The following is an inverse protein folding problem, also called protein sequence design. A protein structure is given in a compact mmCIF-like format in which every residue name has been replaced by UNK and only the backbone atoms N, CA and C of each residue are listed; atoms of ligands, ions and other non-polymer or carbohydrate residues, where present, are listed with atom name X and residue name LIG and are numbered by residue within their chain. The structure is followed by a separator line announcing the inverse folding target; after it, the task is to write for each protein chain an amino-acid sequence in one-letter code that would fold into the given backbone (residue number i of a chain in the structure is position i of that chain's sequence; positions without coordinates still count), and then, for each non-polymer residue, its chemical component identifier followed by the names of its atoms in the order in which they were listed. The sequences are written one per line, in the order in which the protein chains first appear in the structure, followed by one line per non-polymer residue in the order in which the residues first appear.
data_IF_079946845374
#
_entry.id   IF_079946845374
#
_cell.length_a   1.000
_cell.length_b   1.000
_cell.length_c   1.000
_cell.angle_alpha   90.00
_cell.angle_beta   90.00
_cell.angle_gamma   90.00
#
_symmetry.space_group_name_H-M   'P 1'
#
loop_
_entity.id
_entity.type
_entity.pdbx_description
1 polymer ?
#
# COMPACT_ATOMS: atom_id res chain seq x y z
N UNK A 1 37.50 -68.13 -47.96
CA UNK A 1 37.07 -66.76 -48.30
C UNK A 1 37.11 -66.80 -47.08
N UNK A 2 37.71 -65.47 -46.69
CA UNK A 2 37.63 -64.91 -45.68
C UNK A 2 37.07 -63.35 -45.55
N UNK A 3 35.21 -63.26 -44.67
CA UNK A 3 34.99 -62.08 -44.56
C UNK A 3 35.45 -61.08 -43.73
N UNK A 4 36.11 -59.81 -44.33
CA UNK A 4 36.40 -58.39 -43.52
C UNK A 4 35.34 -57.64 -43.15
N UNK A 5 35.34 -57.98 -42.16
CA UNK A 5 33.88 -57.22 -41.52
C UNK A 5 34.39 -55.50 -40.78
N UNK A 6 33.91 -54.66 -41.87
CA UNK A 6 34.80 -53.18 -41.13
C UNK A 6 33.89 -52.69 -40.11
N UNK A 7 33.81 -52.43 -38.87
CA UNK A 7 33.53 -51.41 -37.93
C UNK A 7 33.31 -50.45 -38.53
N UNK A 8 32.34 -49.72 -38.31
CA UNK A 8 32.18 -48.04 -38.00
C UNK A 8 32.34 -47.81 -37.12
N UNK A 9 33.16 -46.62 -36.24
CA UNK A 9 33.06 -46.04 -35.20
C UNK A 9 32.31 -44.46 -35.14
N UNK A 10 30.88 -44.73 -34.83
CA UNK A 10 30.30 -43.59 -34.10
C UNK A 10 30.78 -42.73 -33.25
N UNK A 11 31.21 -41.39 -33.77
CA UNK A 11 31.63 -40.16 -32.84
C UNK A 11 30.47 -39.67 -32.25
N UNK A 12 30.09 -39.66 -30.55
CA UNK A 12 29.41 -39.24 -30.06
C UNK A 12 29.73 -37.16 -29.95
N UNK A 13 29.54 -36.52 -30.76
CA UNK A 13 29.15 -34.92 -30.14
C UNK A 13 28.78 -34.83 -28.95
N UNK A 14 29.23 -34.63 -27.88
CA UNK A 14 28.13 -34.25 -27.06
C UNK A 14 28.38 -32.69 -26.96
N UNK A 15 27.38 -32.32 -27.13
CA UNK A 15 27.05 -31.17 -26.94
C UNK A 15 27.09 -30.81 -25.38
N UNK A 16 27.79 -29.84 -25.02
CA UNK A 16 27.76 -29.12 -23.46
C UNK A 16 27.06 -28.01 -23.73
N UNK A 17 25.74 -27.73 -23.77
CA UNK A 17 24.80 -26.74 -22.99
C UNK A 17 25.18 -25.69 -21.87
N UNK A 18 25.48 -24.61 -22.48
CA UNK A 18 26.17 -23.45 -21.51
C UNK A 18 25.09 -23.17 -20.47
N UNK A 19 24.36 -23.64 -19.57
CA UNK A 19 24.02 -23.07 -18.55
C UNK A 19 23.90 -21.50 -18.34
N UNK A 20 23.36 -20.43 -19.12
CA UNK A 20 23.70 -19.32 -18.47
C UNK A 20 23.09 -18.79 -16.80
N UNK A 21 24.15 -18.77 -16.12
CA UNK A 21 23.92 -18.21 -15.11
C UNK A 21 22.79 -16.83 -15.13
N UNK A 22 21.82 -17.09 -14.20
CA UNK A 22 20.91 -16.33 -14.11
C UNK A 22 21.51 -14.79 -13.46
N UNK A 23 20.86 -13.69 -14.71
CA UNK A 23 21.94 -12.49 -14.60
C UNK A 23 21.60 -11.96 -13.09
N UNK A 24 22.40 -11.33 -12.33
CA UNK A 24 22.18 -11.08 -11.27
C UNK A 24 21.43 -9.66 -11.20
N UNK A 25 20.22 -9.73 -10.23
CA UNK A 25 19.46 -8.41 -10.58
C UNK A 25 20.13 -6.81 -10.64
N UNK A 26 19.95 -5.99 -11.38
CA UNK A 26 20.78 -4.67 -10.80
C UNK A 26 20.41 -4.24 -9.88
N UNK A 27 21.44 -3.54 -9.19
CA UNK A 27 20.78 -2.89 -7.76
C UNK A 27 19.84 -1.81 -7.88
N UNK A 28 18.83 -2.12 -7.18
CA UNK A 28 17.78 -1.05 -6.66
C UNK A 28 18.49 0.59 -6.95
N UNK A 29 17.87 1.82 -7.45
CA UNK A 29 18.12 2.99 -7.26
C UNK A 29 17.20 3.43 -6.17
N UNK A 30 17.44 4.86 -5.48
CA UNK A 30 16.74 5.78 -4.51
C UNK A 30 16.23 7.11 -5.58
N UNK A 31 15.01 6.73 -4.94
CA UNK A 31 13.93 7.93 -5.23
C UNK A 31 13.78 8.83 -4.22
N UNK A 32 14.74 10.25 -3.82
CA UNK A 32 13.96 10.89 -2.75
C UNK A 32 13.62 12.34 -2.97
N UNK A 33 13.20 12.76 -2.40
CA UNK A 33 12.35 14.20 -2.61
C UNK A 33 11.47 15.11 -1.23
N UNK A 34 10.76 16.13 -1.53
CA UNK A 34 9.95 16.28 -0.38
C UNK A 34 8.21 16.83 -1.27
N UNK A 35 7.44 16.21 0.23
CA UNK A 35 6.06 16.65 -0.37
C UNK A 35 5.18 17.98 0.34
N UNK A 36 5.28 18.88 -0.10
CA UNK A 36 4.18 20.11 0.14
C UNK A 36 2.87 19.81 0.21
N UNK A 37 2.70 19.81 1.63
CA UNK A 37 0.77 19.87 1.78
C UNK A 37 0.50 20.89 2.21
N UNK A 38 -0.99 21.44 2.06
CA UNK A 38 -1.33 22.68 2.31
C UNK A 38 -3.30 22.03 2.45
N UNK A 39 -3.89 22.71 3.67
CA UNK A 39 -5.19 22.98 2.91
C UNK A 39 -6.02 23.39 1.93
N UNK A 40 -7.10 23.26 1.47
CA UNK A 40 -7.51 24.23 0.52
C UNK A 40 -7.51 26.01 0.64
N UNK A 41 -7.05 26.70 1.55
CA UNK A 41 -7.10 28.15 1.84
C UNK A 41 -5.54 28.34 1.39
N UNK A 42 -4.52 27.41 1.53
CA UNK A 42 -2.95 27.51 1.27
C UNK A 42 -2.53 27.44 2.37
N UNK A 43 -2.90 27.52 3.42
CA UNK A 43 -2.49 27.15 4.70
C UNK A 43 -1.31 26.03 4.34
N UNK A 44 -0.17 25.59 5.35
CA UNK A 44 0.86 24.75 5.63
C UNK A 44 -0.40 23.40 6.17
N UNK A 45 -0.75 22.36 5.99
CA UNK A 45 -1.52 21.01 6.63
C UNK A 45 -0.21 20.19 7.13
N UNK A 46 -0.72 19.80 8.81
CA UNK A 46 0.03 18.73 9.40
C UNK A 46 -1.01 17.39 9.04
N UNK A 47 -0.81 16.25 7.96
CA UNK A 47 -1.50 15.01 8.06
C UNK A 47 -0.31 13.87 7.35
N UNK A 48 -0.46 12.78 7.66
CA UNK A 48 0.22 11.48 7.14
C UNK A 48 0.14 12.19 5.62
N UNK A 49 1.35 11.87 4.72
CA UNK A 49 1.05 11.05 3.34
C UNK A 49 2.41 9.87 3.33
N UNK A 50 1.99 9.45 2.20
CA UNK A 50 2.16 7.94 1.73
C UNK A 50 2.74 8.49 0.34
N UNK A 51 4.04 8.49 0.34
CA UNK A 51 4.69 8.26 -1.34
C UNK A 51 5.00 6.93 -1.83
N UNK A 52 4.58 6.95 -2.76
CA UNK A 52 4.81 5.32 -3.40
C UNK A 52 5.09 5.27 -4.74
N UNK A 53 5.22 4.28 -5.56
CA UNK A 53 5.97 4.19 -6.85
C UNK A 53 4.80 2.52 -7.44
N UNK A 54 4.45 2.98 -8.21
CA UNK A 54 3.41 1.86 -9.32
C UNK A 54 4.30 1.86 -10.68
N UNK A 55 4.36 0.53 -11.50
CA UNK A 55 4.37 -0.15 -13.04
C UNK A 55 4.97 -1.09 -12.36
N UNK A 56 5.34 -1.77 -11.34
CA UNK A 56 5.85 -3.19 -11.20
C UNK A 56 4.87 -3.86 -10.00
N UNK A 57 4.79 -5.07 -9.75
CA UNK A 57 4.44 -5.76 -9.01
C UNK A 57 5.38 -6.55 -8.13
N UNK A 58 5.45 -6.54 -6.93
CA UNK A 58 6.60 -7.48 -6.03
C UNK A 58 5.69 -8.39 -4.94
N UNK A 59 6.09 -9.29 -4.66
CA UNK A 59 5.21 -10.24 -3.98
C UNK A 59 5.11 -9.53 -2.22
N UNK A 60 3.87 -9.82 -1.26
CA UNK A 60 3.85 -9.42 0.01
C UNK A 60 4.55 -9.87 0.82
N UNK A 61 4.94 -8.77 1.74
CA UNK A 61 5.59 -9.53 3.15
C UNK A 61 4.92 -10.18 3.81
N UNK A 62 5.83 -10.42 5.20
CA UNK A 62 4.36 -11.35 5.98
C UNK A 62 4.89 -10.62 6.83
N UNK A 63 4.41 -9.54 6.94
CA UNK A 63 3.96 -7.83 7.84
C UNK A 63 2.46 -7.84 7.74
N UNK A 64 1.81 -8.07 9.18
CA UNK A 64 0.59 -7.43 9.11
C UNK A 64 0.34 -6.18 9.72
N UNK A 65 -0.16 -5.47 8.78
CA UNK A 65 -0.28 -3.83 9.52
C UNK A 65 -1.43 -3.75 10.72
N UNK A 66 -1.23 -2.88 11.03
CA UNK A 66 -2.10 -2.13 12.08
C UNK A 66 -2.67 -1.43 12.42
N UNK A 67 -4.42 -0.80 12.26
CA UNK A 67 -5.05 0.14 12.79
C UNK A 67 -5.78 -0.16 14.12
N UNK A 68 -5.35 0.34 14.99
CA UNK A 68 -6.10 0.59 16.47
C UNK A 68 -7.11 1.18 16.52
N UNK A 69 -7.88 0.60 17.37
CA UNK A 69 -9.37 1.46 17.35
C UNK A 69 -9.42 2.33 19.16
N UNK A 70 -9.19 3.52 19.17
CA UNK A 70 -8.39 3.65 20.42
C UNK A 70 -8.88 4.92 20.60
N UNK A 71 -9.54 5.66 21.60
CA UNK A 71 -9.65 7.09 21.90
C UNK A 71 -10.93 7.41 20.86
N UNK A 72 -12.18 6.37 20.33
CA UNK A 72 -13.17 6.58 19.48
C UNK A 72 -12.16 7.03 17.94
N UNK A 73 -11.20 6.57 17.22
CA UNK A 73 -10.74 7.01 16.08
C UNK A 73 -9.51 5.37 15.86
N UNK A 74 -9.42 5.57 14.70
CA UNK A 74 -8.32 4.74 13.74
C UNK A 74 -7.50 5.02 14.18
N UNK A 75 -5.94 4.30 14.62
CA UNK A 75 -5.02 4.87 14.71
C UNK A 75 -3.72 4.03 14.16
N UNK A 76 -3.01 4.17 13.11
CA UNK A 76 -2.86 5.58 12.63
C UNK A 76 -4.35 5.55 11.43
N UNK A 77 -4.91 6.57 11.05
CA UNK A 77 -5.74 7.04 9.73
C UNK A 77 -5.21 6.47 8.54
N UNK A 78 -4.11 6.65 8.07
CA UNK A 78 -3.46 6.12 6.66
C UNK A 78 -2.54 4.71 6.99
N UNK A 79 -2.34 3.61 5.94
CA UNK A 79 -1.77 2.91 6.01
C UNK A 79 -1.33 2.09 4.64
N UNK A 80 -0.22 2.33 4.30
CA UNK A 80 0.31 1.51 2.59
C UNK A 80 0.40 -0.27 3.32
N UNK A 81 -0.33 -0.72 2.20
CA UNK A 81 0.16 -2.48 2.46
C UNK A 81 0.50 -3.00 0.76
N UNK A 82 0.98 -4.34 0.67
CA UNK A 82 1.14 -4.26 -1.08
C UNK A 82 -0.21 -5.96 -0.82
N UNK A 83 -0.63 -5.94 -2.22
CA UNK A 83 -1.10 -6.89 -2.75
C UNK A 83 -1.44 -8.15 -1.58
N UNK A 84 -2.52 -8.65 -1.34
CA UNK A 84 -2.66 -9.89 -0.47
C UNK A 84 -2.03 -9.77 0.92
N UNK A 85 -1.31 -8.61 1.60
CA UNK A 85 -1.04 -8.25 3.01
C UNK A 85 -2.23 -8.55 3.73
N UNK A 86 -2.26 -8.81 5.12
CA UNK A 86 -3.18 -8.49 6.10
C UNK A 86 -3.42 -6.92 6.38
N UNK A 87 -4.35 -6.61 7.26
CA UNK A 87 -4.64 -5.40 7.94
C UNK A 87 -5.20 -5.97 9.25
N UNK A 88 -4.61 -6.02 10.34
CA UNK A 88 -5.54 -6.28 12.14
C UNK A 88 -6.13 -5.09 12.26
N UNK A 89 -6.74 -5.21 13.12
CA UNK A 89 -7.89 -4.23 13.80
C UNK A 89 -8.24 -4.92 15.19
N UNK A 90 -6.87 -4.06 16.11
CA UNK A 90 -7.58 -4.06 17.47
C UNK A 90 -8.34 -3.14 18.15
N UNK A 91 -9.21 -3.23 18.82
CA UNK A 91 -10.31 -2.85 19.87
C UNK A 91 -9.36 -2.49 21.01
N UNK A 92 -8.88 -1.33 21.47
CA UNK A 92 -8.39 -0.86 22.81
C UNK A 92 -9.44 0.01 23.84
N UNK A 93 -10.60 -0.04 22.87
CA UNK A 93 -11.64 1.02 23.93
C UNK A 93 -12.36 0.08 24.80
N UNK A 94 -12.96 0.61 25.86
CA UNK A 94 -13.78 0.17 26.78
C UNK A 94 -15.63 -0.74 26.44
N UNK A 95 -15.51 -0.10 25.05
CA UNK A 95 -16.97 -0.25 24.70
C UNK A 95 -16.89 -0.54 22.61
N UNK A 96 -17.77 -1.01 22.26
CA UNK A 96 -17.96 -1.86 21.19
C UNK A 96 -17.27 -0.82 19.90
N UNK A 97 -16.69 -1.67 19.09
CA UNK A 97 -16.31 -1.20 17.56
C UNK A 97 -17.12 -1.89 16.51
N UNK A 98 -16.88 -1.64 15.53
CA UNK A 98 -17.87 -2.22 14.36
C UNK A 98 -16.60 -1.65 13.39
N UNK A 99 -15.51 -2.29 12.24
CA UNK A 99 -14.57 -1.90 11.23
C UNK A 99 -15.46 -2.40 10.04
N UNK A 100 -15.38 -1.73 8.82
CA UNK A 100 -16.30 -2.30 7.62
C UNK A 100 -15.71 -1.17 6.63
N UNK A 101 -16.10 -1.54 5.44
CA UNK A 101 -15.84 -1.12 4.15
C UNK A 101 -16.44 -1.06 2.60
N UNK A 102 -16.74 -0.05 2.25
CA UNK A 102 -18.15 -0.28 1.15
C UNK A 102 -16.99 0.16 -0.03
N UNK A 103 -15.77 0.12 -0.07
CA UNK A 103 -14.52 0.13 -1.17
C UNK A 103 -14.48 -0.86 -2.25
N UNK A 104 -15.16 -0.44 -4.04
CA UNK A 104 -14.74 -1.51 -4.49
C UNK A 104 -13.57 -2.52 -4.32
N UNK A 105 -12.54 -2.28 -4.12
CA UNK A 105 -11.48 -2.75 -4.41
C UNK A 105 -11.61 -4.27 -3.14
N UNK A 106 -12.01 -3.59 -1.98
CA UNK A 106 -12.47 -4.90 -0.62
C UNK A 106 -13.77 -3.99 0.00
N UNK A 107 -15.23 -4.84 -0.16
CA UNK A 107 -16.04 -4.39 0.82
C UNK A 107 -16.06 -5.72 2.03
N UNK A 108 -16.30 -5.46 2.91
CA UNK A 108 -16.00 -6.43 3.94
C UNK A 108 -17.03 -5.43 5.49
N UNK A 109 -17.27 -6.47 6.28
CA UNK A 109 -17.98 -5.96 7.38
C UNK A 109 -17.79 -7.23 8.51
N UNK A 110 -16.95 -6.19 9.41
CA UNK A 110 -16.20 -7.44 10.69
C UNK A 110 -17.21 -7.49 11.79
N UNK A 111 -18.44 -6.76 11.55
CA UNK A 111 -19.49 -6.92 12.61
C UNK A 111 -18.40 -5.93 13.91
N UNK A 112 -19.75 -6.14 15.28
CA UNK A 112 -18.77 -5.16 16.27
C UNK A 112 -18.00 -6.29 17.28
N UNK A 113 -17.34 -5.89 17.88
CA UNK A 113 -16.39 -6.89 18.85
C UNK A 113 -15.85 -5.78 19.85
N UNK A 114 -15.61 -6.05 20.80
CA UNK A 114 -15.21 -5.52 22.24
C UNK A 114 -13.79 -5.41 22.73
N UNK A 115 -13.35 -4.57 23.83
CA UNK A 115 -11.55 -4.33 24.13
C UNK A 115 -11.13 -5.64 24.13
N UNK A 116 -9.97 -5.33 23.79
CA UNK A 116 -8.84 -6.40 24.07
C UNK A 116 -9.32 -7.83 22.40
N UNK A 117 -10.47 -7.84 21.70
CA UNK A 117 -9.95 -8.63 20.64
C UNK A 117 -9.86 -7.96 18.97
N UNK A 118 -9.15 -8.37 18.42
CA UNK A 118 -8.44 -8.40 17.17
C UNK A 118 -8.88 -9.05 16.19
N UNK A 119 -9.47 -8.64 15.42
CA UNK A 119 -9.90 -8.85 13.66
C UNK A 119 -8.85 -8.58 12.56
N UNK A 120 -8.92 -9.35 11.84
CA UNK A 120 -7.81 -9.22 10.70
C UNK A 120 -8.59 -9.19 8.87
N UNK A 121 -8.26 -9.12 8.34
CA UNK A 121 -8.87 -8.57 6.87
C UNK A 121 -7.62 -8.70 5.69
N UNK A 122 -7.48 -9.59 5.11
CA UNK A 122 -6.89 -9.59 3.99
C UNK A 122 -7.44 -8.92 2.70
N UNK A 123 -6.47 -8.26 1.73
CA UNK A 123 -6.33 -7.35 0.58
C UNK A 123 -5.86 -7.57 -0.59
N UNK A 124 -6.55 -8.85 -1.31
CA UNK A 124 -6.68 -9.17 -2.88
C UNK A 124 -6.23 -8.23 -3.84
N UNK A 125 -7.18 -6.82 -4.07
CA UNK A 125 -6.58 -5.81 -5.08
C UNK A 125 -6.18 -4.73 -4.78
N UNK A 126 -5.20 -4.16 -5.65
CA UNK A 126 -4.71 -2.69 -5.47
C UNK A 126 -5.90 -1.38 -5.73
N UNK A 127 -5.53 -0.40 -4.58
CA UNK A 127 -6.33 0.36 -4.74
C UNK A 127 -6.71 1.30 -3.14
N UNK A 128 -8.03 2.20 -3.38
CA UNK A 128 -7.90 2.99 -2.09
C UNK A 128 -9.31 2.54 -1.29
N UNK A 129 -8.93 1.90 0.12
CA UNK A 129 -9.83 0.46 0.69
C UNK A 129 -9.99 1.89 1.60
N UNK A 130 -11.36 2.64 1.77
CA UNK A 130 -11.95 3.25 3.16
C UNK A 130 -12.62 2.27 3.91
N UNK A 131 -11.84 2.35 5.45
CA UNK A 131 -12.77 1.78 6.57
C UNK A 131 -13.49 2.95 7.33
N UNK A 132 -14.63 2.66 7.97
CA UNK A 132 -15.15 3.09 8.73
C UNK A 132 -15.97 2.20 10.16
N UNK A 133 -16.15 2.59 11.13
CA UNK A 133 -17.44 2.26 11.98
C UNK A 133 -18.32 2.75 11.70
N UNK A 134 -19.55 1.63 12.12
CA UNK A 134 -20.76 1.90 11.65
C UNK A 134 -21.75 2.37 13.24
N UNK A 135 -20.77 2.07 14.29
CA UNK A 135 -21.08 2.87 15.37
C UNK A 135 -20.86 4.18 15.68
N UNK A 136 -19.77 4.86 15.37
CA UNK A 136 -18.94 5.89 15.38
C UNK A 136 -18.81 6.76 14.30
N UNK A 137 -19.50 7.35 13.83
CA UNK A 137 -19.30 8.24 12.44
C UNK A 137 -18.12 8.95 12.36
N UNK A 138 -17.72 9.27 13.27
CA UNK A 138 -16.10 10.32 12.97
C UNK A 138 -15.12 9.28 13.22
N UNK A 139 -15.18 8.27 13.00
CA UNK A 139 -14.08 7.14 13.15
C UNK A 139 -13.82 6.64 11.32
N UNK A 140 -12.76 7.20 10.65
CA UNK A 140 -12.23 6.69 9.54
C UNK A 140 -10.80 6.46 9.32
N UNK A 141 -10.48 5.67 8.30
CA UNK A 141 -8.96 5.59 8.16
C UNK A 141 -8.97 4.73 6.64
N UNK A 142 -7.73 4.93 5.92
CA UNK A 142 -7.49 4.28 4.45
C UNK A 142 -6.72 3.27 4.60
N UNK A 143 -6.79 2.20 4.08
CA UNK A 143 -5.97 1.46 3.46
C UNK A 143 -5.28 1.81 1.84
N UNK A 144 -4.16 2.03 1.82
CA UNK A 144 -3.50 2.01 0.63
C UNK A 144 -3.08 0.42 0.18
N UNK A 145 -3.61 0.00 -0.53
CA UNK A 145 -3.34 -1.29 -0.93
C UNK A 145 -2.61 -0.90 -2.41
N UNK A 146 -1.24 -1.43 -2.53
CA UNK A 146 0.07 -1.04 -3.81
C UNK A 146 0.35 -2.28 -4.20
N UNK A 147 0.74 -1.96 -5.25
CA UNK A 147 1.18 -3.35 -6.51
C UNK A 147 2.83 -3.65 -5.53
N UNK A 148 3.12 -3.25 -5.10
CA UNK A 148 4.65 -3.31 -4.72
C UNK A 148 4.87 -2.64 -3.33
N UNK A 149 6.12 -2.73 -2.92
CA UNK A 149 6.54 -2.55 -1.02
C UNK A 149 7.55 -1.29 -1.68
N UNK A 150 7.58 -0.49 -2.45
CA UNK A 150 8.02 0.56 -2.70
C UNK A 150 7.24 1.57 -2.35
N UNK A 151 7.07 1.93 -0.81
CA UNK A 151 6.39 2.95 -0.59
C UNK A 151 7.23 3.13 0.85
N UNK A 152 6.58 4.79 1.22
CA UNK A 152 7.28 4.95 2.87
C UNK A 152 6.28 6.55 3.36
N UNK A 153 6.49 6.73 4.48
CA UNK A 153 5.46 7.71 5.40
C UNK A 153 6.86 8.81 4.96
N UNK A 154 6.09 9.98 4.81
CA UNK A 154 6.85 11.28 4.63
C UNK A 154 7.23 11.63 6.22
N UNK A 155 8.28 11.87 6.27
CA UNK A 155 8.85 12.77 7.53
C UNK A 155 7.93 14.19 7.70
N UNK A 156 7.63 14.37 8.68
CA UNK A 156 7.31 15.69 9.83
C UNK A 156 7.49 16.92 8.60
N UNK A 157 8.78 17.11 8.04
CA UNK A 157 9.21 17.97 7.07
C UNK A 157 9.16 17.58 6.08
N UNK A 158 7.96 17.02 5.32
CA UNK A 158 8.15 16.75 4.30
C UNK A 158 8.82 15.77 3.33
N UNK A 159 9.86 15.14 3.90
CA UNK A 159 10.95 14.96 3.14
C UNK A 159 10.32 13.13 3.45
N UNK A 160 11.09 12.22 1.95
CA UNK A 160 11.05 10.84 1.99
C UNK A 160 11.65 10.45 1.05
N UNK A 161 11.82 9.20 1.34
CA UNK A 161 12.89 8.29 0.79
C UNK A 161 12.72 6.94 0.18
N UNK A 162 12.40 6.92 -1.14
CA UNK A 162 12.32 5.53 -1.37
C UNK A 162 13.22 4.27 -1.87
N UNK A 163 13.66 3.25 -1.05
CA UNK A 163 14.71 2.88 -1.58
C UNK A 163 14.74 1.18 -2.68
N UNK A 164 15.57 1.00 -3.13
CA UNK A 164 16.22 -0.15 -4.00
C UNK A 164 14.43 -0.21 -5.14
N UNK A 165 14.44 0.94 -5.80
CA UNK A 165 13.53 1.07 -7.01
C UNK A 165 13.83 0.67 -8.17
N UNK A 166 13.59 -0.68 -8.49
CA UNK A 166 14.15 -1.09 -10.03
C UNK A 166 14.70 0.22 -10.99
N UNK A 167 15.45 -0.37 -11.91
CA UNK A 167 15.88 0.63 -12.40
C UNK A 167 14.58 0.53 -13.49
N UNK A 168 14.27 1.91 -13.86
CA UNK A 168 13.22 1.82 -15.56
C UNK A 168 12.38 3.53 -14.80
N UNK A 169 11.63 3.47 -15.53
CA UNK A 169 10.66 4.85 -15.66
C UNK A 169 9.29 4.71 -15.07
N UNK A 170 8.81 4.88 -14.34
CA UNK A 170 7.94 5.09 -13.05
C UNK A 170 6.92 6.46 -12.49
N UNK A 171 5.90 5.93 -12.34
CA UNK A 171 5.20 6.82 -11.75
C UNK A 171 5.08 6.38 -10.61
N UNK A 172 5.37 7.98 -9.76
CA UNK A 172 5.56 8.33 -8.35
C UNK A 172 4.32 8.86 -8.04
N UNK A 173 4.13 8.89 -6.54
CA UNK A 173 2.24 9.26 -6.39
C UNK A 173 2.30 9.56 -5.08
N UNK A 174 1.75 10.84 -4.59
CA UNK A 174 1.86 11.28 -2.95
C UNK A 174 0.27 10.97 -2.52
N UNK A 175 -0.05 10.63 -1.39
CA UNK A 175 -1.34 10.32 -1.17
C UNK A 175 -1.51 10.68 0.43
N UNK A 176 -2.87 11.74 0.62
CA UNK A 176 -3.16 11.90 2.05
C UNK A 176 -4.64 11.87 2.13
N UNK A 177 -5.31 11.53 2.94
CA UNK A 177 -6.51 11.48 3.70
C UNK A 177 -6.81 12.94 3.07
N UNK A 178 -7.93 13.14 2.38
CA UNK A 178 -9.00 14.29 1.75
C UNK A 178 -8.02 15.24 1.04
N UNK A 179 -6.89 14.35 0.48
CA UNK A 179 -6.64 14.92 -0.77
C UNK A 179 -7.48 15.35 -2.15
N UNK A 180 -7.98 16.61 -2.84
CA UNK A 180 -8.22 16.96 -3.55
C UNK A 180 -8.48 16.22 -4.73
N UNK A 181 -7.12 16.11 -5.39
CA UNK A 181 -7.06 15.37 -6.44
C UNK A 181 -5.76 14.34 -6.20
N UNK A 182 -5.58 13.32 -7.54
CA UNK A 182 -4.18 12.58 -7.00
C UNK A 182 -3.16 13.54 -7.36
N UNK A 183 -2.41 12.98 -6.86
CA UNK A 183 -0.57 13.83 -7.07
C UNK A 183 0.22 13.19 -7.79
N UNK A 184 0.76 12.94 -8.97
CA UNK A 184 2.00 12.27 -9.43
C UNK A 184 2.88 13.01 -10.45
N UNK A 185 4.18 12.11 -10.02
CA UNK A 185 5.44 12.79 -11.40
C UNK A 185 5.81 11.34 -12.14
N UNK A 186 6.26 11.11 -13.50
CA UNK A 186 7.21 10.60 -13.77
C UNK A 186 8.75 10.75 -13.14
N UNK A 187 9.27 9.44 -13.13
CA UNK A 187 10.55 9.39 -12.49
C UNK A 187 11.40 8.57 -13.05
N UNK A 188 12.56 8.98 -13.44
CA UNK A 188 13.61 7.94 -14.18
C UNK A 188 14.73 7.14 -13.37
N UNK A 189 14.60 6.14 -12.54
CA UNK A 189 15.50 5.21 -11.48
C UNK A 189 16.71 4.73 -12.72
N UNK A 190 17.89 5.26 -12.14
CA UNK A 190 19.14 4.14 -13.00
C UNK A 190 19.37 3.47 -11.82
N UNK A 191 20.12 2.09 -12.37
CA UNK A 191 21.13 1.35 -11.09
C UNK A 191 22.03 1.81 -9.89
N UNK A 192 21.59 1.30 -8.53
CA UNK A 192 22.35 2.24 -7.51
C UNK A 192 22.26 3.67 -8.00
N UNK A 193 21.67 4.69 -8.98
CA UNK A 193 21.61 5.98 -8.86
C UNK A 193 20.46 6.47 -7.82
N UNK A 194 20.65 8.00 -7.64
CA UNK A 194 19.53 8.57 -6.89
C UNK A 194 18.55 9.80 -7.94
N UNK A 195 17.53 9.36 -7.63
CA UNK A 195 16.64 10.62 -8.17
C UNK A 195 16.09 11.18 -7.49
N UNK A 196 15.32 12.73 -7.76
CA UNK A 196 15.18 13.82 -6.85
C UNK A 196 13.66 14.22 -7.31
N UNK A 197 12.92 13.98 -6.89
CA UNK A 197 11.59 14.61 -7.02
C UNK A 197 10.59 15.12 -5.97
N UNK A 198 10.05 16.36 -6.43
CA UNK A 198 9.33 17.18 -5.44
C UNK A 198 7.63 17.07 -5.90
N UNK A 199 6.78 16.74 -4.86
CA UNK A 199 5.60 16.79 -4.86
C UNK A 199 4.79 17.98 -3.88
N UNK A 200 3.59 17.71 -4.52
CA UNK A 200 2.62 18.74 -3.39
C UNK A 200 0.99 18.42 -3.96
N UNK A 201 0.70 18.24 -2.37
CA UNK A 201 -0.71 17.94 -2.04
C UNK A 201 -1.84 18.76 -1.70
N UNK A 202 -3.10 19.27 -1.94
CA UNK A 202 -3.56 20.33 -1.35
C UNK A 202 -4.99 19.37 -0.67
N UNK A 203 -5.43 19.14 0.67
CA UNK A 203 -6.07 19.09 1.32
C UNK A 203 -8.15 19.27 1.22
N UNK A 204 -8.52 18.96 0.60
CA UNK A 204 -10.07 19.43 1.14
C UNK A 204 -10.50 18.82 2.14
N UNK A 205 -12.08 19.49 2.39
CA UNK A 205 -12.88 19.09 3.55
C UNK A 205 -12.70 17.18 3.66
N UNK A 206 -13.14 16.28 4.82
CA UNK A 206 -13.57 15.36 4.95
C UNK A 206 -15.26 15.18 4.13
N UNK A 207 -14.48 14.04 3.35
CA UNK A 207 -15.85 13.95 2.78
C UNK A 207 -17.05 13.10 3.79
N UNK A 208 -18.13 13.32 3.24
CA UNK A 208 -18.99 12.41 3.96
C UNK A 208 -18.82 11.16 3.72
N UNK A 209 -19.12 10.34 4.75
CA UNK A 209 -19.73 8.89 4.40
C UNK A 209 -20.81 8.01 4.77
N UNK A 210 -21.32 7.01 4.10
CA UNK A 210 -22.73 6.42 4.93
C UNK A 210 -22.15 4.94 5.74
N UNK A 211 -23.03 4.87 6.71
CA UNK A 211 -23.26 3.53 7.58
C UNK A 211 -23.35 2.33 6.64
N UNK A 212 -22.54 1.39 6.81
CA UNK A 212 -22.52 -0.07 6.40
C UNK A 212 -23.92 -0.36 5.63
N UNK A 213 -25.24 0.27 5.58
CA UNK A 213 -26.01 -0.12 5.13
C UNK A 213 -26.13 1.04 4.17
N UNK A 214 -25.14 1.95 3.64
CA UNK A 214 -26.22 2.87 2.45
C UNK A 214 -26.50 4.16 3.12
N UNK A 215 -26.95 4.10 4.53
CA UNK A 215 -28.10 5.51 4.83
C UNK A 215 -26.87 6.32 5.69
N UNK A 216 -27.67 7.54 5.84
CA UNK A 216 -26.33 8.51 6.93
C UNK A 216 -26.88 8.02 8.05
N UNK A 217 -25.42 8.48 8.87
CA UNK A 217 -25.78 8.16 10.41
C UNK A 217 -27.33 8.74 11.35
N UNK A 218 -27.97 7.96 12.02
CA UNK A 218 -28.78 8.81 12.46
C UNK A 218 -28.28 9.80 13.61
N UNK A 219 -29.30 11.19 13.84
CA UNK A 219 -28.49 11.98 14.48
C UNK A 219 -28.06 11.58 16.25
N UNK A 220 -28.86 10.83 16.73
CA UNK A 220 -28.98 10.17 18.28
C UNK A 220 -28.44 8.76 18.04
N UNK A 221 -27.18 9.11 17.65
CA UNK A 221 -25.88 7.78 18.56
C UNK A 221 -25.55 8.07 19.93
N UNK A 222 -26.29 8.34 21.15
CA UNK A 222 -26.31 8.26 22.45
C UNK A 222 -26.38 7.02 23.04
N UNK A 223 -26.08 5.96 22.06
CA UNK A 223 -26.20 4.82 22.52
C UNK A 223 -24.50 3.88 22.88
N UNK A 224 -24.70 3.76 23.63
CA UNK A 224 -23.39 3.44 24.71
C UNK A 224 -22.33 4.09 25.20
N UNK A 225 -23.00 4.88 26.27
CA UNK A 225 -22.05 5.35 27.48
C UNK A 225 -21.47 4.27 28.47
#
# INVERSE_FOLDING_TARGET
MRAVVKAAALAAVASVGSLAAPAAAEPGGRVVGTVKITEADGQPAAADVIVYITGFNEPPSDKVATISQKGRKFVPDLVAITVNEKVAFPNFDPFLHNVFSQSLPRKFDLGSFPKGETKQKDFPLPGVVDVYCNIHPEMAATILVLPNRRHTLAGPDGKFVLEGVPPGEWNIFAYSRRATKPTSAKVTVKAGGETTVDLAIVRGAEPAHLNKYGEKYKDNVQVYK
#
